data_IF_517424997730
#
_entry.id   IF_517424997730
#
_cell.length_a   1.000
_cell.length_b   1.000
_cell.length_c   1.000
_cell.angle_alpha   90.00
_cell.angle_beta   90.00
_cell.angle_gamma   90.00
#
_symmetry.space_group_name_H-M   'P 1'
#
loop_
_entity.id
_entity.type
_entity.pdbx_description
1 polymer ?
#
# COMPACT_ATOMS: atom_id res chain seq x y z
N UNK A 1 10.84 11.81 5.66
CA UNK A 1 10.36 12.23 7.15
C UNK A 1 8.34 12.09 6.67
N UNK A 2 8.50 13.28 5.91
CA UNK A 2 6.87 13.49 5.65
C UNK A 2 6.13 12.22 4.99
N UNK A 3 6.35 11.32 4.21
CA UNK A 3 5.97 9.73 3.79
C UNK A 3 5.46 9.06 5.07
N UNK A 4 6.27 8.92 5.85
CA UNK A 4 6.58 7.77 7.14
C UNK A 4 5.54 8.59 8.14
N UNK A 5 6.11 9.51 8.37
CA UNK A 5 4.96 10.64 9.68
C UNK A 5 3.15 10.73 9.20
N UNK A 6 2.59 11.01 7.83
CA UNK A 6 1.91 11.03 7.40
C UNK A 6 1.02 9.58 7.59
N UNK A 7 1.58 8.59 6.77
CA UNK A 7 0.97 7.38 6.74
C UNK A 7 1.26 6.84 8.63
N UNK A 8 1.83 7.12 9.03
CA UNK A 8 1.70 6.61 10.79
C UNK A 8 0.54 7.70 11.66
N UNK A 9 0.16 8.74 11.19
CA UNK A 9 -1.03 9.53 11.69
C UNK A 9 -2.01 8.77 11.03
N UNK A 10 -2.55 8.34 10.07
CA UNK A 10 -3.41 7.71 9.03
C UNK A 10 -3.80 6.41 9.91
N UNK A 11 -2.34 5.41 10.31
CA UNK A 11 -2.92 4.43 10.84
C UNK A 11 -3.15 4.78 12.29
N UNK A 12 -2.55 6.12 12.96
CA UNK A 12 -3.08 6.09 13.95
C UNK A 12 -4.58 6.70 14.39
N UNK A 13 -5.51 7.21 13.53
CA UNK A 13 -6.71 7.63 13.82
C UNK A 13 -7.35 6.45 12.95
N UNK A 14 -7.06 5.14 12.34
CA UNK A 14 -7.31 3.86 12.17
C UNK A 14 -8.69 4.12 11.24
N UNK A 15 -7.80 4.99 10.16
CA UNK A 15 -8.91 5.26 8.81
C UNK A 15 -8.37 4.73 7.72
N UNK A 16 -8.62 3.23 7.41
CA UNK A 16 -7.96 2.23 7.01
C UNK A 16 -8.50 2.32 5.43
N UNK A 17 -9.21 3.15 5.09
CA UNK A 17 -9.64 3.55 3.91
C UNK A 17 -8.61 4.84 3.37
N UNK A 18 -8.38 5.86 4.42
CA UNK A 18 -7.38 6.66 4.08
C UNK A 18 -6.21 6.16 3.93
N UNK A 19 -5.77 5.24 4.95
CA UNK A 19 -4.31 4.97 4.22
C UNK A 19 -4.42 3.83 3.28
N UNK A 20 -5.04 3.06 2.80
CA UNK A 20 -5.24 2.75 1.61
C UNK A 20 -5.45 3.71 0.14
N UNK A 21 -5.80 5.15 0.30
CA UNK A 21 -5.95 5.91 -0.50
C UNK A 21 -4.65 6.85 -0.31
N UNK A 22 -3.81 6.88 0.79
CA UNK A 22 -2.37 7.37 0.60
C UNK A 22 -1.57 6.60 0.30
N UNK A 23 -1.27 5.01 0.55
CA UNK A 23 -0.62 3.98 -0.32
C UNK A 23 -0.74 4.64 -1.54
N UNK A 24 -1.86 4.32 -2.53
CA UNK A 24 -2.25 4.59 -4.36
C UNK A 24 -1.36 5.62 -4.33
N UNK A 25 -1.88 7.05 -3.68
CA UNK A 25 -1.14 8.41 -3.87
C UNK A 25 0.29 8.34 -4.04
N UNK A 26 1.17 8.24 -2.42
CA UNK A 26 2.38 8.12 -2.59
C UNK A 26 2.99 7.24 -2.91
N UNK A 27 2.19 6.30 -3.90
CA UNK A 27 3.28 5.02 -4.92
C UNK A 27 3.16 6.18 -5.91
N UNK A 28 2.40 6.83 -6.63
CA UNK A 28 2.25 7.21 -7.76
C UNK A 28 3.84 8.35 -7.76
N UNK A 29 3.40 9.22 -6.58
CA UNK A 29 4.81 9.95 -6.51
C UNK A 29 6.15 9.33 -6.18
N UNK A 30 6.15 8.09 -5.60
CA UNK A 30 7.50 7.64 -5.31
C UNK A 30 7.96 7.13 -6.97
N UNK A 31 7.02 6.69 -7.69
CA UNK A 31 7.48 5.77 -9.08
C UNK A 31 8.35 6.86 -9.74
N UNK A 32 7.47 8.28 -9.31
CA UNK A 32 8.12 9.38 -10.29
C UNK A 32 9.80 9.99 -9.51
N UNK A 33 9.53 9.48 -8.83
CA UNK A 33 11.62 10.20 -7.96
C UNK A 33 12.63 9.12 -8.81
N UNK A 34 14.07 10.21 -9.27
CA UNK A 34 14.62 9.53 -9.90
C UNK A 34 15.18 8.84 -9.19
N UNK A 35 15.51 7.84 -10.03
CA UNK A 35 16.29 6.21 -9.43
C UNK A 35 17.70 6.82 -9.24
N UNK A 36 18.43 6.67 -8.00
CA UNK A 36 19.44 7.03 -7.48
C UNK A 36 20.23 5.85 -7.48
N UNK A 37 21.03 5.05 -8.27
CA UNK A 37 21.91 3.93 -8.06
C UNK A 37 22.81 4.10 -7.16
N UNK A 38 22.19 4.27 -5.91
CA UNK A 38 22.83 4.42 -4.51
C UNK A 38 22.32 3.39 -3.18
N UNK A 39 23.92 2.99 -2.83
CA UNK A 39 23.41 2.29 -1.53
C UNK A 39 22.23 2.38 -0.75
N UNK A 40 21.82 4.05 -0.78
CA UNK A 40 20.92 4.16 -0.05
C UNK A 40 19.82 4.66 -0.64
N UNK A 41 18.82 4.03 -1.88
CA UNK A 41 18.11 4.16 -2.44
C UNK A 41 16.57 4.35 -1.64
N UNK A 42 16.28 5.30 -1.50
CA UNK A 42 15.20 6.50 -0.74
C UNK A 42 13.97 5.87 -1.43
N UNK A 43 14.06 5.48 -1.99
CA UNK A 43 13.01 4.94 -3.17
C UNK A 43 12.60 3.60 -2.73
N UNK A 44 13.53 2.69 -2.79
CA UNK A 44 13.52 1.16 -1.90
C UNK A 44 12.54 1.21 -0.71
N UNK A 45 13.56 2.22 0.12
CA UNK A 45 12.39 2.43 1.48
C UNK A 45 11.49 3.02 1.39
N UNK A 46 10.81 3.87 0.67
CA UNK A 46 9.69 4.46 0.83
C UNK A 46 8.68 3.13 0.07
N UNK A 47 8.92 2.43 -0.96
CA UNK A 47 8.03 1.06 -1.42
C UNK A 47 7.84 0.35 -0.03
N UNK A 48 8.74 -0.30 0.39
CA UNK A 48 9.10 -0.84 1.34
C UNK A 48 8.01 -0.06 2.74
N UNK A 49 7.96 0.86 3.22
CA UNK A 49 6.90 1.22 4.02
C UNK A 49 5.79 1.57 3.56
N UNK A 50 5.66 1.99 2.51
CA UNK A 50 3.88 2.29 1.81
C UNK A 50 3.70 0.17 1.71
N UNK A 51 4.12 -0.57 1.43
CA UNK A 51 3.96 -2.01 0.98
C UNK A 51 3.30 -2.28 2.84
N UNK A 52 4.09 -1.91 3.96
CA UNK A 52 3.58 -1.85 5.09
C UNK A 52 2.54 -1.18 5.96
N UNK A 53 2.25 -0.55 5.38
CA UNK A 53 0.59 0.23 5.55
C UNK A 53 0.00 -0.33 4.79
N UNK A 54 0.13 -0.65 3.64
CA UNK A 54 -1.28 -1.50 2.69
C UNK A 54 -1.44 -2.54 3.58
N UNK A 55 -0.40 -3.63 4.07
CA UNK A 55 -0.45 -4.69 4.53
C UNK A 55 -1.09 -4.38 6.26
N UNK A 56 -0.87 -3.38 7.05
CA UNK A 56 -1.42 -2.93 7.63
C UNK A 56 -3.26 -2.48 8.04
N UNK A 57 -3.09 -1.71 6.78
CA UNK A 57 -4.55 -1.31 6.77
C UNK A 57 -5.47 -2.69 5.82
N UNK A 58 -4.76 -3.65 5.11
CA UNK A 58 -5.41 -4.88 5.12
C UNK A 58 -6.05 -5.86 5.87
N UNK A 59 -4.96 -6.03 7.02
CA UNK A 59 -5.31 -6.78 8.54
C UNK A 59 -6.40 -6.26 9.18
N UNK A 60 -6.34 -4.62 9.43
CA UNK A 60 -7.22 -3.95 10.04
C UNK A 60 -8.39 -3.60 9.91
N UNK A 61 -8.53 -3.20 8.21
CA UNK A 61 -9.73 -2.62 7.46
C UNK A 61 -10.86 -3.62 7.72
N UNK A 62 -11.77 -3.08 7.76
CA UNK A 62 -13.32 -4.33 7.56
C UNK A 62 -13.68 -3.59 5.93
N UNK A 63 -13.13 -3.81 4.60
CA UNK A 63 -13.71 -3.18 3.52
C UNK A 63 -14.43 -4.40 3.02
N UNK A 64 -15.49 -3.61 2.48
CA UNK A 64 -16.58 -4.23 1.22
C UNK A 64 -16.10 -5.01 0.49
N UNK A 65 -16.80 -5.70 -0.18
CA UNK A 65 -15.98 -6.44 -1.11
C UNK A 65 -15.93 -5.38 -2.99
N UNK A 66 -16.73 -4.54 -3.23
CA UNK A 66 -16.80 -3.65 -3.83
C UNK A 66 -15.63 -2.81 -3.40
N UNK A 67 -15.38 -2.44 -2.31
CA UNK A 67 -13.67 -1.53 -2.34
C UNK A 67 -12.74 -2.57 -2.23
N UNK A 68 -12.85 -3.72 -2.13
CA UNK A 68 -11.61 -4.50 -1.92
C UNK A 68 -11.52 -4.84 -3.43
N UNK A 69 -12.29 -5.60 -4.45
CA UNK A 69 -11.96 -5.06 -5.82
C UNK A 69 -11.57 -3.99 -5.96
N UNK A 70 -11.45 -2.80 -6.08
CA UNK A 70 -10.69 -1.53 -6.67
C UNK A 70 -9.57 -1.65 -5.90
N UNK A 71 -9.41 -1.55 -4.81
CA UNK A 71 -7.92 -1.92 -3.88
C UNK A 71 -7.38 -2.66 -4.72
N UNK A 72 -7.58 -3.94 -4.62
CA UNK A 72 -6.53 -5.36 -5.69
C UNK A 72 -6.09 -4.88 -6.98
N UNK A 73 -7.27 -4.57 -8.03
CA UNK A 73 -6.54 -3.69 -9.28
C UNK A 73 -5.22 -2.74 -9.21
N UNK A 74 -5.85 -1.90 -7.99
CA UNK A 74 -4.51 -1.28 -7.95
C UNK A 74 -3.17 -1.32 -7.44
N UNK A 75 -3.30 -2.59 -6.49
CA UNK A 75 -2.19 -3.66 -5.55
C UNK A 75 -1.63 -4.17 -6.75
N UNK A 76 -2.57 -4.82 -7.53
CA UNK A 76 -1.88 -5.90 -8.42
C UNK A 76 -0.91 -4.94 -9.40
N UNK A 77 -1.40 -3.86 -10.41
CA UNK A 77 -0.37 -2.90 -11.01
C UNK A 77 0.93 -1.98 -10.00
N UNK A 78 0.98 -2.00 -8.40
CA UNK A 78 1.98 -2.10 -7.96
C UNK A 78 2.98 -3.18 -7.39
N UNK A 79 2.19 -3.86 -7.68
CA UNK A 79 3.04 -5.83 -7.39
C UNK A 79 3.64 -5.82 -8.21
N UNK A 80 3.62 -5.61 -9.59
CA UNK A 80 4.05 -5.69 -11.16
C UNK A 80 5.24 -4.73 -10.75
N UNK A 81 5.35 -3.56 -10.61
CA UNK A 81 6.96 -3.01 -10.10
C UNK A 81 7.63 -3.48 -9.03
N UNK A 82 6.85 -3.35 -7.87
CA UNK A 82 7.79 -4.22 -6.67
C UNK A 82 7.32 -5.36 -5.86
N UNK A 83 8.12 -6.73 -5.89
CA UNK A 83 7.76 -7.91 -5.76
C UNK A 83 7.53 -8.34 -4.03
N UNK A 84 8.18 -7.09 -3.11
CA UNK A 84 7.23 -7.55 -2.17
C UNK A 84 6.11 -6.77 -1.45
N UNK A 85 4.90 -5.79 -2.48
CA UNK A 85 3.70 -5.94 -3.00
C UNK A 85 2.89 -6.98 -3.18
N UNK A 86 3.49 -8.00 -3.71
CA UNK A 86 2.58 -9.28 -3.73
C UNK A 86 2.11 -10.12 -2.70
N UNK A 87 2.48 -9.71 -1.38
CA UNK A 87 2.04 -10.22 -0.22
C UNK A 87 0.65 -9.28 -0.14
N UNK A 88 0.70 -8.31 0.16
CA UNK A 88 -0.85 -7.01 -0.25
C UNK A 88 -1.64 -8.19 -1.29
N UNK A 89 -1.68 -8.07 -2.50
CA UNK A 89 -2.33 -8.56 -3.23
C UNK A 89 -2.82 -9.85 -3.23
N UNK A 90 -2.24 -10.82 -2.55
CA UNK A 90 -2.78 -11.99 -2.45
C UNK A 90 -3.57 -11.91 -1.02
N UNK A 91 -3.01 -11.30 0.30
CA UNK A 91 -4.16 -10.72 1.26
C UNK A 91 -5.54 -10.40 0.67
N UNK A 92 -5.53 -9.27 0.12
CA UNK A 92 -6.28 -8.57 -0.53
C UNK A 92 -7.59 -9.02 -1.36
N UNK A 93 -7.14 -10.81 -2.31
CA UNK A 93 -7.96 -11.53 -2.87
C UNK A 93 -8.41 -12.46 -2.04
N UNK A 94 -7.81 -12.90 -1.05
CA UNK A 94 -8.38 -14.09 0.25
C UNK A 94 -8.87 -13.20 0.81
N UNK A 95 -9.14 -11.81 1.41
CA UNK A 95 -10.42 -11.50 1.78
C UNK A 95 -11.68 -11.54 1.14
N UNK A 96 -11.97 -11.51 -0.34
CA UNK A 96 -12.99 -11.37 -0.90
C UNK A 96 -13.41 -12.75 -0.84
N UNK A 97 -12.80 -13.58 -0.86
CA UNK A 97 -12.92 -15.07 -1.30
C UNK A 97 -13.45 -15.78 0.06
N UNK A 98 -13.61 -14.98 1.61
CA UNK A 98 -14.10 -14.99 2.56
C UNK A 98 -15.18 -14.45 2.91
N UNK A 99 -15.93 -13.51 2.49
CA UNK A 99 -16.94 -12.84 2.45
C UNK A 99 -18.40 -13.47 1.30
N UNK A 100 -17.63 -13.86 0.11
CA UNK A 100 -18.62 -14.84 -0.25
C UNK A 100 -19.27 -16.24 -0.30
#
# INVERSE_FOLDING_TARGET
KTLLEQGEELINCQDWTAVMHYVFSAWTITNDLPVKKQPNDVTQKCFRNLTQFCRHALLNGNFINSTLELFIDKIELMADDFDEMKVCYQMAREMIRLED
#
